data_IF_473507398362
#
_entry.id   IF_473507398362
#
_cell.length_a   1.000
_cell.length_b   1.000
_cell.length_c   1.000
_cell.angle_alpha   90.00
_cell.angle_beta   90.00
_cell.angle_gamma   90.00
#
_symmetry.space_group_name_H-M   'P 1'
#
loop_
_entity.id
_entity.type
_entity.pdbx_description
1 polymer ?
#
# COMPACT_ATOMS: atom_id res chain seq x y z
N UNK A 1 -10.93 19.09 11.39
CA UNK A 1 -11.71 17.57 10.75
C UNK A 1 -12.38 17.59 9.17
N UNK A 2 -12.96 18.88 9.04
CA UNK A 2 -14.45 18.76 7.98
C UNK A 2 -13.11 18.06 6.44
N UNK A 3 -11.97 17.88 6.66
CA UNK A 3 -11.12 17.68 5.49
C UNK A 3 -11.01 16.02 5.47
N UNK A 4 -10.92 15.35 6.25
CA UNK A 4 -10.51 14.06 6.47
C UNK A 4 -11.85 13.39 5.35
N UNK A 5 -13.56 13.79 5.97
CA UNK A 5 -14.42 13.35 5.85
C UNK A 5 -15.17 14.77 5.05
N UNK A 6 -15.22 15.05 3.96
CA UNK A 6 -15.48 16.31 3.69
C UNK A 6 -17.18 15.92 3.01
N UNK A 7 -17.97 16.98 3.32
CA UNK A 7 -19.28 16.72 2.93
C UNK A 7 -19.68 16.66 1.24
N UNK A 8 -18.76 17.67 0.76
CA UNK A 8 -18.66 17.35 -0.84
C UNK A 8 -17.48 16.64 -1.33
N UNK A 9 -17.61 15.85 -2.26
CA UNK A 9 -16.44 15.09 -2.52
C UNK A 9 -16.45 15.76 -4.17
N UNK A 10 -15.64 16.74 -4.58
CA UNK A 10 -15.29 17.06 -5.96
C UNK A 10 -13.47 17.07 -6.26
N UNK A 11 -13.45 17.81 -7.21
CA UNK A 11 -12.01 17.64 -8.06
C UNK A 11 -10.98 18.64 -7.23
N UNK A 12 -11.50 19.10 -6.17
CA UNK A 12 -10.42 20.07 -5.86
C UNK A 12 -10.19 20.07 -4.06
N UNK A 13 -8.80 19.84 -4.96
CA UNK A 13 -7.52 19.83 -3.25
C UNK A 13 -7.55 21.10 -3.17
N UNK A 14 -8.30 20.88 -1.43
CA UNK A 14 -7.63 22.21 -0.56
C UNK A 14 -6.46 22.25 -0.13
N UNK A 15 -5.40 20.78 0.17
CA UNK A 15 -4.44 21.13 0.86
C UNK A 15 -3.64 21.12 -0.01
N UNK A 16 -1.84 21.09 0.78
CA UNK A 16 -0.66 21.63 0.28
C UNK A 16 -0.36 20.59 -0.87
N UNK A 17 0.30 21.27 -2.40
CA UNK A 17 0.38 20.16 -3.54
C UNK A 17 1.57 19.24 -3.33
N UNK A 18 2.61 19.69 -2.27
CA UNK A 18 3.31 18.13 -2.25
C UNK A 18 3.03 16.97 -1.28
N UNK A 19 1.67 17.07 -0.69
CA UNK A 19 1.12 16.00 -0.44
C UNK A 19 0.37 15.27 -1.26
N UNK A 20 0.12 16.56 -2.39
CA UNK A 20 -0.76 15.19 -4.00
C UNK A 20 0.33 14.53 -4.63
N UNK A 21 1.57 15.50 -5.08
CA UNK A 21 2.45 14.80 -5.30
C UNK A 21 3.03 13.45 -5.11
N UNK A 22 2.86 13.60 -3.27
CA UNK A 22 4.04 12.76 -2.61
C UNK A 22 2.79 11.14 -3.07
N UNK A 23 1.49 11.25 -2.53
CA UNK A 23 0.21 10.65 -3.08
C UNK A 23 0.75 9.95 -4.56
N UNK A 24 0.56 10.89 -5.21
CA UNK A 24 0.98 10.05 -7.09
C UNK A 24 2.02 9.12 -6.91
N UNK A 25 3.31 9.55 -6.41
CA UNK A 25 4.39 8.81 -6.37
C UNK A 25 4.04 7.54 -5.41
N UNK A 26 3.49 7.64 -4.42
CA UNK A 26 3.45 6.36 -3.40
C UNK A 26 2.84 5.96 -4.47
N UNK A 27 1.52 6.00 -5.29
CA UNK A 27 0.41 5.10 -6.09
C UNK A 27 0.95 4.63 -7.09
N UNK A 28 1.91 5.26 -7.45
CA UNK A 28 2.84 4.66 -8.88
C UNK A 28 3.37 3.47 -8.00
N UNK A 29 4.31 3.25 -7.43
CA UNK A 29 5.18 2.84 -6.76
C UNK A 29 3.73 1.29 -6.28
N UNK A 30 2.96 1.84 -5.47
CA UNK A 30 1.63 0.43 -4.88
C UNK A 30 0.95 -0.20 -6.35
N UNK A 31 0.93 0.73 -6.85
CA UNK A 31 0.44 0.12 -8.44
C UNK A 31 1.31 -0.87 -8.95
N UNK A 32 2.56 -0.96 -9.33
CA UNK A 32 3.78 -1.58 -9.90
C UNK A 32 3.63 -3.15 -9.37
N UNK A 33 3.53 -2.26 -7.82
CA UNK A 33 3.63 -4.29 -6.46
C UNK A 33 2.43 -4.93 -6.56
N UNK A 34 1.32 -4.27 -6.50
CA UNK A 34 0.37 -4.67 -6.93
C UNK A 34 -0.07 -5.75 -7.39
N UNK A 35 0.39 -5.40 -9.00
CA UNK A 35 0.36 -5.61 -10.17
C UNK A 35 1.41 -7.28 -10.04
N UNK A 36 2.62 -7.14 -9.63
CA UNK A 36 3.65 -8.42 -9.19
C UNK A 36 2.91 -9.03 -8.40
N UNK A 37 2.36 -8.76 -7.77
CA UNK A 37 1.74 -9.47 -6.35
C UNK A 37 0.35 -10.55 -7.48
N UNK A 38 -0.27 -9.21 -7.84
CA UNK A 38 -1.62 -10.33 -8.90
C UNK A 38 -1.25 -11.18 -9.44
N UNK A 39 -0.01 -11.10 -10.65
CA UNK A 39 0.14 -11.39 -12.35
C UNK A 39 1.44 -12.45 -12.30
N UNK A 40 2.20 -12.28 -11.07
CA UNK A 40 3.57 -13.20 -11.60
C UNK A 40 3.81 -14.43 -10.94
N UNK A 41 4.06 -15.24 -11.39
CA UNK A 41 4.08 -16.92 -11.04
C UNK A 41 4.44 -17.37 -10.25
N UNK A 42 5.15 -16.82 -9.59
CA UNK A 42 5.06 -16.86 -7.81
C UNK A 42 4.72 -15.81 -6.83
N UNK A 43 3.64 -14.70 -7.16
CA UNK A 43 3.19 -13.71 -6.37
C UNK A 43 4.01 -12.85 -5.62
N UNK A 44 5.76 -13.13 -6.82
CA UNK A 44 6.54 -12.27 -6.44
C UNK A 44 7.12 -12.88 -4.31
N UNK A 45 6.96 -13.93 -4.44
CA UNK A 45 6.93 -14.16 -2.65
C UNK A 45 8.51 -14.91 -2.66
N UNK A 46 9.00 -15.58 -4.03
CA UNK A 46 10.20 -15.91 -4.18
C UNK A 46 11.43 -15.55 -4.43
N UNK A 47 11.09 -14.65 -5.66
CA UNK A 47 11.35 -13.65 -6.25
C UNK A 47 12.02 -12.52 -5.90
N UNK A 48 11.31 -11.76 -5.20
CA UNK A 48 11.08 -10.64 -4.71
C UNK A 48 11.12 -10.31 -3.14
N UNK A 49 10.53 -11.49 -2.49
CA UNK A 49 9.97 -11.44 -0.89
C UNK A 49 10.49 -12.52 -0.58
N UNK A 50 11.93 -13.04 -0.96
CA UNK A 50 13.15 -13.81 -0.39
C UNK A 50 12.25 -14.49 0.27
N UNK A 51 11.39 -15.20 -0.13
CA UNK A 51 10.86 -16.59 0.78
C UNK A 51 11.09 -17.97 0.04
N UNK A 52 11.90 -18.92 0.85
CA UNK A 52 12.15 -19.78 0.60
C UNK A 52 10.88 -20.78 -1.00
N UNK A 53 11.32 -21.27 -1.42
CA UNK A 53 10.56 -22.70 -1.99
C UNK A 53 10.22 -23.99 -1.14
N UNK A 54 8.93 -24.32 -0.95
CA UNK A 54 8.71 -24.99 0.06
C UNK A 54 8.49 -26.88 -0.68
N UNK A 55 9.25 -28.14 -0.36
CA UNK A 55 8.98 -29.39 -0.63
C UNK A 55 7.62 -30.17 -0.30
N UNK A 56 6.86 -30.62 -1.06
CA UNK A 56 5.75 -31.29 -0.65
C UNK A 56 5.11 -32.09 -1.93
N UNK A 57 4.35 -32.90 -1.76
CA UNK A 57 2.94 -33.28 -2.50
C UNK A 57 1.46 -33.14 -1.92
N UNK A 58 0.59 -32.91 -2.54
CA UNK A 58 0.35 -31.47 -3.64
C UNK A 58 1.36 -30.00 -3.39
N UNK A 59 2.09 -29.66 -4.04
CA UNK A 59 2.94 -28.27 -4.42
C UNK A 59 2.40 -27.47 -3.47
N UNK A 60 3.29 -27.31 -1.97
CA UNK A 60 2.48 -26.02 -1.17
C UNK A 60 2.90 -24.51 -1.66
N UNK A 61 3.75 -24.98 -2.46
CA UNK A 61 3.92 -23.04 -3.06
C UNK A 61 2.58 -23.11 -3.90
N UNK A 62 2.13 -23.95 -4.71
CA UNK A 62 0.79 -23.61 -5.51
C UNK A 62 -0.20 -22.61 -4.60
N UNK A 63 -0.24 -23.11 -3.26
CA UNK A 63 -1.05 -22.74 -2.61
C UNK A 63 -0.64 -21.57 -1.86
N UNK A 64 0.27 -21.13 -1.73
CA UNK A 64 0.89 -19.78 -1.36
C UNK A 64 1.03 -19.04 -2.20
N UNK A 65 1.01 -19.16 -3.38
CA UNK A 65 0.82 -17.77 -4.48
C UNK A 65 -0.31 -17.67 -5.17
N UNK A 66 -1.31 -18.28 -4.78
CA UNK A 66 -2.68 -18.39 -4.56
C UNK A 66 -3.09 -17.30 -3.60
N UNK A 67 -3.02 -17.81 -2.18
CA UNK A 67 -2.98 -16.55 -1.62
C UNK A 67 -2.18 -15.09 -1.85
N UNK A 68 -1.07 -15.48 -2.10
CA UNK A 68 -0.20 -14.37 -2.55
C UNK A 68 -1.54 -13.26 -3.60
N UNK A 69 -1.44 -13.88 -4.90
CA UNK A 69 -2.12 -13.13 -5.69
C UNK A 69 -3.55 -12.86 -5.73
N UNK A 70 -4.37 -13.54 -4.66
CA UNK A 70 -5.57 -12.89 -4.13
C UNK A 70 -4.94 -11.49 -3.29
N UNK A 71 -4.25 -11.42 -2.44
CA UNK A 71 -3.57 -10.32 -2.13
C UNK A 71 -2.99 -9.27 -2.90
N UNK A 72 -2.97 -9.64 -3.86
CA UNK A 72 -2.31 -8.65 -5.38
C UNK A 72 -3.91 -7.69 -5.62
N UNK A 73 -4.83 -9.02 -6.49
CA UNK A 73 -5.85 -8.60 -6.73
C UNK A 73 -6.28 -7.35 -5.84
N UNK A 74 -6.90 -7.84 -5.08
CA UNK A 74 -7.38 -6.91 -3.66
C UNK A 74 -6.70 -5.10 -4.04
N UNK A 75 -5.18 -5.75 -4.16
CA UNK A 75 -4.44 -4.46 -3.66
C UNK A 75 -4.66 -3.61 -5.12
N UNK A 76 -4.63 -4.36 -6.12
CA UNK A 76 -4.73 -3.62 -7.35
C UNK A 76 -6.25 -2.91 -7.46
N UNK A 77 -7.37 -3.69 -7.10
CA UNK A 77 -8.10 -2.98 -6.66
C UNK A 77 -8.58 -1.40 -5.73
N UNK A 78 -7.82 -1.52 -4.96
CA UNK A 78 -7.64 -0.42 -3.68
C UNK A 78 -6.90 0.57 -4.70
N UNK A 79 -5.82 0.34 -5.23
CA UNK A 79 -4.98 1.49 -6.24
C UNK A 79 -5.97 1.64 -7.43
N UNK A 80 -6.88 1.17 -7.89
CA UNK A 80 -7.55 1.60 -9.04
C UNK A 80 -8.60 2.92 -8.52
N UNK A 81 -9.23 2.28 -7.46
CA UNK A 81 -9.83 3.52 -6.96
C UNK A 81 -8.83 4.77 -6.45
N UNK A 82 -7.69 4.21 -5.56
CA UNK A 82 -6.76 5.17 -5.48
C UNK A 82 -6.99 6.69 -6.42
N UNK A 83 -6.62 5.60 -7.68
CA UNK A 83 -6.27 6.58 -8.88
C UNK A 83 -7.50 7.35 -9.97
N UNK A 84 -8.95 6.92 -9.31
CA UNK A 84 -9.70 7.47 -9.47
C UNK A 84 -10.38 8.88 -8.88
N UNK A 85 -9.69 8.54 -7.33
CA UNK A 85 -9.34 9.53 -6.42
C UNK A 85 -8.56 10.55 -6.95
N UNK A 86 -7.55 10.29 -7.15
CA UNK A 86 -6.12 11.40 -7.72
C UNK A 86 -7.08 11.75 -8.94
N UNK A 87 -7.98 11.77 -9.94
CA UNK A 87 -8.01 11.92 -11.15
C UNK A 87 -9.50 13.10 -11.32
N UNK A 88 -10.20 12.79 -10.35
CA UNK A 88 -11.91 12.86 -10.17
C UNK A 88 -11.64 13.24 -9.00
N UNK A 89 -11.59 13.06 -7.93
CA UNK A 89 -12.44 12.87 -6.55
C UNK A 89 -11.36 13.65 -5.83
N UNK A 90 -10.74 14.76 -5.78
CA UNK A 90 -9.51 15.04 -5.13
C UNK A 90 -9.67 15.61 -3.67
N UNK A 91 -10.64 15.80 -3.48
CA UNK A 91 -11.37 16.31 -2.21
C UNK A 91 -10.93 15.16 -1.30
N UNK A 92 -11.15 14.02 -1.77
CA UNK A 92 -11.14 12.85 -0.93
C UNK A 92 -9.75 12.24 -0.98
N UNK A 93 -8.49 12.97 -1.15
CA UNK A 93 -7.32 12.52 -1.03
C UNK A 93 -7.25 12.05 0.42
N UNK A 94 -7.23 12.96 1.41
CA UNK A 94 -6.83 13.16 2.68
C UNK A 94 -7.36 11.98 3.20
N UNK A 95 -8.74 11.56 3.06
CA UNK A 95 -9.28 10.19 3.47
C UNK A 95 -8.51 8.62 2.89
N UNK A 96 -7.81 8.89 2.06
CA UNK A 96 -7.07 8.00 1.13
C UNK A 96 -5.79 7.88 1.65
N UNK A 97 -5.11 8.47 2.16
CA UNK A 97 -3.92 8.52 2.72
C UNK A 97 -4.02 8.22 4.24
N UNK A 98 -5.90 8.54 5.03
CA UNK A 98 -6.35 7.23 6.12
C UNK A 98 -5.74 5.96 5.62
N UNK A 99 -6.88 5.29 4.88
CA UNK A 99 -6.77 3.97 4.32
C UNK A 99 -5.58 3.37 3.79
N UNK A 100 -4.55 4.17 3.40
CA UNK A 100 -3.26 3.71 3.14
C UNK A 100 -2.26 3.46 4.73
N UNK A 101 -2.59 4.24 5.11
CA UNK A 101 -1.84 4.41 6.33
C UNK A 101 -2.36 3.18 7.53
N UNK A 102 -3.30 3.23 7.72
CA UNK A 102 -4.23 2.23 8.34
C UNK A 102 -4.02 1.33 7.97
N UNK A 103 -3.75 0.61 6.43
CA UNK A 103 -3.08 -0.65 5.88
C UNK A 103 -1.67 -0.53 6.49
N UNK A 104 -0.49 -0.18 6.24
CA UNK A 104 0.65 0.01 6.52
C UNK A 104 0.68 -0.27 8.03
N UNK A 105 -0.13 0.13 9.01
CA UNK A 105 -0.30 0.28 10.15
C UNK A 105 -0.37 -1.54 10.35
N UNK A 106 -1.43 -1.83 10.04
CA UNK A 106 -2.23 -2.56 10.54
C UNK A 106 -0.96 -4.00 9.76
N UNK A 107 -0.38 -3.87 8.69
CA UNK A 107 0.83 -4.85 7.79
C UNK A 107 1.65 -5.04 8.98
N UNK A 108 2.43 -3.86 9.57
CA UNK A 108 3.77 -4.05 10.27
C UNK A 108 3.25 -4.30 12.26
N UNK A 109 2.27 -3.50 12.29
CA UNK A 109 1.46 -3.49 13.78
C UNK A 109 1.17 -4.90 14.29
N UNK A 110 0.13 -5.46 13.59
CA UNK A 110 -0.67 -6.55 13.43
C UNK A 110 -0.25 -7.98 12.84
N UNK A 111 -0.31 -7.73 11.33
CA UNK A 111 0.09 -9.18 10.99
C UNK A 111 1.34 -9.41 10.78
N UNK A 112 2.37 -9.14 11.14
CA UNK A 112 3.98 -9.18 11.29
C UNK A 112 4.13 -9.53 13.18
N UNK A 113 3.14 -9.59 13.72
CA UNK A 113 2.82 -10.18 15.41
C UNK A 113 2.46 -11.42 15.67
N UNK A 114 0.96 -10.88 14.60
CA UNK A 114 0.04 -11.88 14.95
C UNK A 114 0.39 -13.72 13.93
N UNK A 115 1.18 -13.23 12.80
CA UNK A 115 1.75 -14.14 11.77
C UNK A 115 3.42 -13.89 11.76
N UNK A 116 4.56 -14.08 12.52
CA UNK A 116 5.64 -13.71 12.43
C UNK A 116 6.44 -14.99 11.84
N UNK A 117 7.05 -14.44 10.48
CA UNK A 117 7.68 -15.32 9.67
C UNK A 117 9.33 -15.36 9.71
N UNK A 118 9.71 -16.39 10.63
CA UNK A 118 11.22 -16.97 10.87
C UNK A 118 11.77 -16.93 10.30
N UNK A 119 13.25 -16.66 10.39
CA UNK A 119 14.20 -16.73 9.69
C UNK A 119 14.55 -17.94 8.56
N UNK A 120 13.83 -18.79 9.42
CA UNK A 120 13.95 -20.21 8.25
C UNK A 120 13.48 -20.43 6.89
N UNK A 121 12.37 -19.18 7.05
CA UNK A 121 11.45 -18.92 5.76
C UNK A 121 12.06 -18.33 4.92
N UNK A 122 13.37 -17.51 5.37
CA UNK A 122 13.58 -16.41 4.40
C UNK A 122 14.89 -16.85 3.71
N UNK A 123 15.67 -16.41 2.39
CA UNK A 123 16.84 -16.29 1.84
C UNK A 123 17.53 -14.87 2.07
N UNK A 124 16.74 -13.81 2.60
CA UNK A 124 17.04 -12.56 2.64
C UNK A 124 16.14 -11.56 3.07
N UNK A 125 15.97 -10.28 3.31
CA UNK A 125 15.47 -9.43 3.71
C UNK A 125 14.52 -8.94 2.32
N UNK A 126 12.64 -9.05 2.71
CA UNK A 126 11.77 -8.38 1.56
C UNK A 126 12.26 -6.86 1.27
N UNK A 127 12.85 -6.19 0.44
CA UNK A 127 12.27 -5.12 -0.20
C UNK A 127 11.32 -4.15 1.12
N UNK A 128 9.65 -4.48 0.73
CA UNK A 128 8.82 -4.07 1.67
C UNK A 128 9.07 -4.05 2.99
N UNK A 129 9.87 -4.74 3.64
CA UNK A 129 9.82 -5.16 4.59
C UNK A 129 11.00 -3.97 5.72
N UNK A 130 12.66 -4.31 4.58
CA UNK A 130 13.28 -3.35 5.01
C UNK A 130 12.67 -1.82 5.11
N UNK A 131 11.86 -1.42 4.32
CA UNK A 131 11.79 0.15 4.06
C UNK A 131 10.23 -0.02 5.00
N UNK A 132 9.51 -0.88 5.20
CA UNK A 132 8.40 -0.35 5.90
C UNK A 132 8.23 0.69 6.57
N UNK A 133 9.45 0.88 7.76
CA UNK A 133 9.02 2.48 8.61
C UNK A 133 9.66 3.36 8.09
N UNK A 134 10.13 3.64 6.89
CA UNK A 134 10.26 4.78 6.04
C UNK A 134 8.76 4.96 5.76
N UNK A 135 8.48 4.44 4.91
CA UNK A 135 7.14 4.15 4.15
C UNK A 135 5.91 4.87 5.26
N UNK A 136 5.60 4.31 5.98
CA UNK A 136 5.36 4.78 7.34
C UNK A 136 5.09 6.09 8.03
N UNK A 137 6.90 6.33 7.95
CA UNK A 137 7.25 7.95 8.33
C UNK A 137 6.20 8.74 7.29
N UNK A 138 7.02 8.46 6.33
CA UNK A 138 6.44 9.04 5.08
C UNK A 138 4.89 9.65 5.05
N UNK A 139 4.22 8.51 4.85
CA UNK A 139 2.82 8.50 4.78
C UNK A 139 1.83 9.27 5.84
N UNK A 140 2.69 9.01 6.93
CA UNK A 140 2.57 9.61 8.43
C UNK A 140 2.44 11.24 8.26
N UNK A 141 3.79 11.71 8.13
CA UNK A 141 3.93 13.01 7.50
C UNK A 141 2.96 13.42 6.73
N UNK A 142 2.76 12.92 5.60
CA UNK A 142 2.09 13.29 4.23
C UNK A 142 0.79 14.00 3.95
N UNK A 143 0.26 12.35 5.34
CA UNK A 143 -0.92 12.14 5.96
C UNK A 143 -1.25 13.72 6.11
N UNK A 144 -0.27 13.97 7.34
CA UNK A 144 -0.40 15.12 8.57
C UNK A 144 -0.78 16.76 7.65
N UNK A 145 0.42 16.71 6.64
CA UNK A 145 0.22 17.63 5.29
C UNK A 145 -1.55 17.82 4.57
N UNK A 146 -1.66 16.72 4.06
CA UNK A 146 -2.91 16.58 3.00
C UNK A 146 -3.70 17.26 4.37
N UNK A 147 -4.27 17.29 5.17
CA UNK A 147 -4.87 18.17 6.41
C UNK A 147 -5.32 19.52 6.11
N UNK A 148 -4.18 20.21 5.92
CA UNK A 148 -4.12 22.07 5.95
C UNK A 148 -4.78 22.39 4.69
N UNK A 149 -5.10 23.40 5.03
CA UNK A 149 -5.58 24.08 4.16
C UNK A 149 -4.45 25.18 3.40
N UNK A 150 -4.04 25.31 2.39
CA UNK A 150 -3.52 26.75 1.40
C UNK A 150 -4.55 27.68 1.49
N UNK A 151 -4.46 28.63 2.18
CA UNK A 151 -4.69 29.83 1.34
C UNK A 151 -4.95 30.58 0.55
N UNK A 152 -5.66 30.46 -0.21
CA UNK A 152 -5.51 30.62 -1.85
C UNK A 152 -5.94 32.77 -1.57
N UNK A 153 -4.97 33.26 -2.44
CA UNK A 153 -4.42 34.38 -2.35
C UNK A 153 -5.50 35.40 -3.09
#
# INVERSE_FOLDING_TARGET
MTRLLPKVIDDNYQGPKIALYFFIIFMIVNTWRSFVHFLSEDAGINSIANIITFEGNPDPDNLIYLFGSLWGEMQVLLCLISWIVIFRYKAFIPFFYLIWLLEWILRVGVVGKIHPLEPIYQTGITPGQEYAWIVLVLLSLFFMISLFKVKTK
#
